data_IF_467012542944
#
_entry.id   IF_467012542944
#
_cell.length_a   1.000
_cell.length_b   1.000
_cell.length_c   1.000
_cell.angle_alpha   90.00
_cell.angle_beta   90.00
_cell.angle_gamma   90.00
#
_symmetry.space_group_name_H-M   'P 1'
#
loop_
_entity.id
_entity.type
_entity.pdbx_description
1 polymer ?
#
# COMPACT_ATOMS: atom_id res chain seq x y z
N UNK A 1 31.07 18.75 27.30
CA UNK A 1 31.04 18.25 26.25
C UNK A 1 30.89 17.24 25.40
N UNK A 2 30.52 16.07 26.59
CA UNK A 2 30.92 14.94 26.21
C UNK A 2 29.45 14.41 26.10
N UNK A 3 28.14 14.40 26.32
CA UNK A 3 27.24 14.05 26.37
C UNK A 3 26.19 13.90 24.87
N UNK A 4 26.88 14.80 23.82
CA UNK A 4 26.21 15.03 22.37
C UNK A 4 26.98 13.80 21.68
N UNK A 5 27.92 12.93 22.04
CA UNK A 5 28.56 11.92 21.40
C UNK A 5 28.33 10.59 20.97
N UNK A 6 27.18 10.41 22.42
CA UNK A 6 26.20 9.05 22.50
C UNK A 6 24.93 8.87 21.87
N UNK A 7 24.24 10.71 21.95
CA UNK A 7 23.28 10.45 21.31
C UNK A 7 23.52 10.42 20.31
N UNK A 8 24.25 10.71 18.88
CA UNK A 8 24.75 10.94 17.81
C UNK A 8 24.65 9.44 17.45
N UNK A 9 25.37 8.55 18.07
CA UNK A 9 25.31 7.18 17.69
C UNK A 9 23.59 6.49 17.63
N UNK A 10 23.01 6.66 18.31
CA UNK A 10 21.79 6.08 18.73
C UNK A 10 20.81 6.41 17.60
N UNK A 11 21.28 7.80 17.60
CA UNK A 11 20.11 8.21 16.58
C UNK A 11 20.65 8.06 14.77
N UNK A 12 21.89 8.21 14.79
CA UNK A 12 22.16 7.00 13.59
C UNK A 12 21.83 5.71 13.17
N UNK A 13 21.56 4.97 14.24
CA UNK A 13 21.08 3.82 14.76
C UNK A 13 19.16 3.90 14.02
N UNK A 14 18.77 4.73 14.95
CA UNK A 14 17.23 4.73 14.88
C UNK A 14 16.52 5.90 13.89
N UNK A 15 17.76 6.61 12.99
CA UNK A 15 16.87 7.11 12.16
C UNK A 15 16.87 6.36 10.73
N UNK A 16 17.17 4.86 10.93
CA UNK A 16 17.84 4.01 9.64
C UNK A 16 16.33 3.42 9.52
N UNK A 17 15.62 3.48 10.70
CA UNK A 17 14.36 2.51 10.90
C UNK A 17 13.08 3.42 10.97
N UNK A 18 12.49 3.02 9.14
CA UNK A 18 11.57 3.43 8.86
C UNK A 18 10.26 3.29 10.14
N UNK A 19 9.55 4.33 10.26
CA UNK A 19 8.57 4.37 11.65
C UNK A 19 7.13 3.14 10.85
N UNK A 20 6.96 2.49 11.87
CA UNK A 20 5.29 1.46 11.43
C UNK A 20 4.08 2.37 11.02
N UNK A 21 3.33 1.95 9.73
CA UNK A 21 2.22 3.06 9.79
C UNK A 21 1.37 3.26 11.06
N UNK A 22 0.94 2.25 11.89
CA UNK A 22 0.27 2.25 13.24
C UNK A 22 0.52 3.02 14.01
N UNK A 23 1.96 3.46 13.96
CA UNK A 23 2.58 3.93 15.13
C UNK A 23 2.62 5.61 14.65
N UNK A 24 3.19 5.93 12.90
CA UNK A 24 1.95 7.03 12.18
C UNK A 24 1.10 8.04 12.89
N UNK A 25 -0.13 6.71 12.67
CA UNK A 25 -1.54 7.04 12.84
C UNK A 25 -1.44 7.47 13.88
N UNK A 26 -1.42 7.04 15.12
CA UNK A 26 -1.27 7.32 16.45
C UNK A 26 -0.46 8.57 16.99
N UNK A 27 0.79 8.79 16.15
CA UNK A 27 1.46 10.07 16.46
C UNK A 27 0.94 11.23 15.84
N UNK A 28 0.21 11.12 14.74
CA UNK A 28 -0.35 11.88 13.83
C UNK A 28 -1.51 12.60 14.91
N UNK A 29 -2.40 11.62 14.98
CA UNK A 29 -3.77 11.74 16.13
C UNK A 29 -3.18 12.61 17.66
N UNK A 30 -2.80 11.96 18.14
CA UNK A 30 -1.93 12.14 19.49
C UNK A 30 -1.09 14.09 18.97
N UNK A 31 -0.49 14.19 17.96
CA UNK A 31 0.12 15.69 17.80
C UNK A 31 -1.42 16.59 17.45
N UNK A 32 -1.90 15.99 16.68
CA UNK A 32 -3.35 17.09 15.94
C UNK A 32 -4.18 17.56 17.03
N UNK A 33 -4.03 16.59 18.23
CA UNK A 33 -4.58 16.98 19.42
C UNK A 33 -3.93 17.45 20.34
N UNK A 34 -2.78 17.54 20.63
CA UNK A 34 -2.24 18.44 21.26
C UNK A 34 -2.14 19.77 20.45
N UNK A 35 -2.40 19.84 19.39
CA UNK A 35 -1.91 21.11 18.89
C UNK A 35 -3.08 21.94 18.93
N UNK A 36 -4.84 20.99 18.80
CA UNK A 36 -5.96 22.04 18.60
C UNK A 36 -6.34 22.46 20.18
N UNK A 37 -5.56 21.76 21.20
CA UNK A 37 -5.44 22.31 22.55
C UNK A 37 -4.03 23.08 23.24
N UNK A 38 -4.06 23.57 21.69
CA UNK A 38 -3.50 24.91 21.85
C UNK A 38 -1.94 25.24 22.30
N UNK A 39 -1.38 23.65 22.56
CA UNK A 39 0.04 23.76 22.93
C UNK A 39 1.18 23.97 21.65
N UNK A 40 2.52 24.60 22.12
CA UNK A 40 3.18 24.81 21.73
C UNK A 40 3.68 23.44 21.00
N UNK A 41 4.23 23.26 19.42
CA UNK A 41 4.76 22.60 18.99
C UNK A 41 5.96 21.68 19.08
N UNK A 42 6.67 22.61 20.04
CA UNK A 42 7.75 22.00 20.68
C UNK A 42 7.39 20.94 22.03
N UNK A 43 6.25 21.82 22.68
CA UNK A 43 6.50 21.21 23.55
C UNK A 43 5.54 19.32 23.23
N UNK A 44 4.39 19.83 22.69
CA UNK A 44 4.18 18.08 22.04
C UNK A 44 4.70 17.71 21.31
N UNK A 45 6.18 17.80 20.98
CA UNK A 45 6.74 16.91 20.32
C UNK A 45 7.79 16.27 21.75
N UNK A 46 7.77 16.85 22.69
CA UNK A 46 8.43 16.30 24.11
C UNK A 46 7.41 15.40 24.59
N UNK A 47 6.27 15.61 24.63
CA UNK A 47 5.38 14.94 25.21
C UNK A 47 5.64 13.48 24.26
N UNK A 48 5.07 13.70 23.02
CA UNK A 48 5.54 12.71 22.11
C UNK A 48 6.80 11.53 22.19
N UNK A 49 8.10 12.37 22.66
CA UNK A 49 8.91 11.65 22.89
C UNK A 49 8.80 10.51 23.88
N UNK A 50 8.16 10.97 24.97
CA UNK A 50 7.98 10.49 26.13
C UNK A 50 6.67 9.96 26.31
N UNK A 51 5.82 9.92 26.01
CA UNK A 51 4.52 8.75 25.75
C UNK A 51 4.45 8.31 24.79
N UNK A 52 4.25 9.11 23.60
CA UNK A 52 4.21 8.23 22.24
C UNK A 52 4.48 6.49 22.09
N UNK A 53 4.06 6.17 20.69
CA UNK A 53 4.49 5.24 19.87
C UNK A 53 5.97 4.90 20.03
N UNK A 54 6.04 3.95 20.58
CA UNK A 54 7.89 2.99 20.96
C UNK A 54 8.80 3.60 20.16
N UNK A 55 8.41 2.91 18.42
CA UNK A 55 9.32 3.97 17.28
C UNK A 55 9.13 4.82 16.72
N UNK A 56 8.40 5.77 17.43
CA UNK A 56 8.04 7.32 17.10
C UNK A 56 8.45 7.98 18.19
N UNK A 57 9.09 7.52 19.43
CA UNK A 57 9.67 8.12 20.56
C UNK A 57 10.90 8.67 20.06
N UNK A 58 11.92 8.17 19.46
CA UNK A 58 13.52 7.90 18.79
C UNK A 58 12.38 9.19 17.98
N UNK A 59 12.16 9.48 16.66
CA UNK A 59 11.83 10.80 15.74
C UNK A 59 11.37 11.64 16.99
N UNK A 60 10.54 11.67 17.24
CA UNK A 60 9.63 12.94 18.14
C UNK A 60 10.86 13.62 18.87
N UNK A 61 12.02 12.97 19.97
CA UNK A 61 12.84 13.97 20.42
C UNK A 61 14.05 14.52 19.33
N UNK A 62 13.91 13.89 18.16
CA UNK A 62 15.02 15.05 17.32
C UNK A 62 14.24 15.81 16.43
N UNK A 63 12.57 16.12 16.59
CA UNK A 63 11.64 16.85 15.87
C UNK A 63 12.23 17.90 17.02
N UNK A 64 12.09 17.39 18.44
CA UNK A 64 12.23 18.55 19.45
C UNK A 64 13.27 19.41 19.68
N UNK A 65 14.10 18.44 19.53
CA UNK A 65 15.50 19.65 19.53
C UNK A 65 15.76 20.10 18.61
N UNK A 66 15.58 19.97 16.95
CA UNK A 66 15.46 20.35 16.09
C UNK A 66 14.85 22.18 16.18
N UNK A 67 13.90 21.56 16.46
CA UNK A 67 12.73 23.26 16.84
C UNK A 67 13.29 23.71 17.91
N UNK A 68 13.59 23.24 18.57
CA UNK A 68 14.33 23.85 19.98
C UNK A 68 15.77 24.52 19.36
N UNK A 69 16.38 23.79 18.25
CA UNK A 69 17.41 24.65 18.02
C UNK A 69 17.08 25.76 16.50
N UNK A 70 15.81 25.80 16.27
CA UNK A 70 15.29 26.98 15.07
C UNK A 70 15.34 26.36 13.60
N UNK A 71 15.53 25.48 13.88
CA UNK A 71 15.19 24.65 12.46
C UNK A 71 13.43 24.49 12.41
N UNK A 72 13.07 24.60 11.30
CA UNK A 72 11.76 24.62 10.32
C UNK A 72 11.36 23.24 10.62
N UNK A 73 9.94 22.69 11.27
CA UNK A 73 8.98 21.17 11.09
C UNK A 73 9.44 20.53 9.65
N UNK A 74 9.41 21.20 8.72
CA UNK A 74 10.00 21.28 7.42
C UNK A 74 11.04 20.33 7.19
N UNK A 75 12.02 21.22 7.80
CA UNK A 75 13.46 21.01 6.97
C UNK A 75 13.82 20.01 8.08
N UNK A 76 13.96 19.86 9.32
CA UNK A 76 13.72 18.68 10.04
C UNK A 76 12.98 17.03 9.75
N UNK A 77 12.33 17.13 9.49
CA UNK A 77 11.58 16.24 8.57
C UNK A 77 11.98 16.06 7.29
N UNK A 78 12.24 16.58 6.35
CA UNK A 78 13.19 16.64 5.55
C UNK A 78 14.48 15.54 5.65
N UNK A 79 15.13 16.41 6.97
CA UNK A 79 16.63 15.56 7.41
C UNK A 79 16.03 13.73 7.90
N UNK A 80 14.63 13.84 7.79
CA UNK A 80 14.46 12.61 8.66
C UNK A 80 13.55 11.64 8.05
N UNK A 81 13.84 11.74 6.14
CA UNK A 81 12.98 11.31 5.13
C UNK A 81 13.32 9.66 5.12
N UNK A 82 14.16 9.07 5.51
CA UNK A 82 13.95 7.70 5.55
C UNK A 82 13.25 7.21 6.89
N UNK A 83 12.63 7.73 7.79
CA UNK A 83 11.90 7.48 9.01
C UNK A 83 10.22 7.38 8.44
N UNK A 84 9.83 8.43 7.51
CA UNK A 84 8.73 9.03 7.24
C UNK A 84 8.16 8.40 5.73
N UNK A 85 6.98 8.04 5.75
CA UNK A 85 6.49 8.14 3.96
C UNK A 85 6.91 9.51 3.24
N UNK A 86 7.29 9.59 1.73
CA UNK A 86 7.15 10.70 0.93
C UNK A 86 5.63 11.53 1.58
N UNK A 87 5.22 10.80 1.37
CA UNK A 87 3.56 11.64 1.61
C UNK A 87 3.45 12.65 2.80
N UNK A 88 3.86 12.11 4.11
CA UNK A 88 4.16 12.83 5.07
C UNK A 88 4.76 13.84 5.05
N UNK A 89 6.11 13.76 4.07
CA UNK A 89 6.76 15.14 3.85
C UNK A 89 5.59 16.16 2.93
N UNK A 90 4.81 15.78 1.99
CA UNK A 90 4.35 16.43 1.13
C UNK A 90 3.12 17.02 1.33
N UNK A 91 2.81 16.23 2.70
CA UNK A 91 1.35 17.10 3.09
C UNK A 91 2.07 18.14 4.58
N UNK A 92 2.95 17.88 5.37
CA UNK A 92 3.79 19.06 6.16
C UNK A 92 4.49 19.97 5.23
N UNK A 93 4.81 19.96 4.28
CA UNK A 93 5.25 20.74 3.39
C UNK A 93 3.86 21.74 2.99
N UNK A 94 2.54 21.60 2.82
CA UNK A 94 1.38 22.04 2.70
C UNK A 94 0.93 22.80 4.41
N UNK A 95 1.61 21.91 5.21
CA UNK A 95 0.91 22.88 6.65
C UNK A 95 1.65 23.82 6.80
N UNK A 96 3.04 23.76 6.74
CA UNK A 96 3.59 24.31 6.79
C UNK A 96 4.07 25.90 6.05
N UNK A 97 2.80 25.27 4.52
CA UNK A 97 2.83 26.94 4.23
C UNK A 97 1.48 27.16 4.63
N UNK A 98 0.38 26.99 4.76
CA UNK A 98 -0.84 27.07 5.61
C UNK A 98 -1.09 27.11 6.64
N UNK A 99 -0.16 27.27 7.60
CA UNK A 99 -0.12 27.15 9.02
C UNK A 99 -1.37 26.15 9.50
N UNK A 100 -2.00 25.16 8.73
CA UNK A 100 -3.19 24.32 8.90
C UNK A 100 -2.29 22.76 9.41
N UNK A 101 -1.29 22.56 10.64
CA UNK A 101 -0.56 21.62 10.74
C UNK A 101 -1.88 20.87 11.73
N UNK A 102 -2.80 20.82 12.37
CA UNK A 102 -3.58 20.16 13.04
C UNK A 102 -4.22 19.39 12.26
N UNK A 103 -4.92 20.18 11.07
CA UNK A 103 -6.11 19.79 9.90
C UNK A 103 -4.72 18.43 9.21
N UNK A 104 -3.76 19.47 9.06
CA UNK A 104 -3.08 17.47 7.62
C UNK A 104 -3.03 16.29 8.43
N UNK A 105 -2.76 16.44 9.83
CA UNK A 105 -2.37 15.80 10.73
C UNK A 105 -3.28 14.67 10.90
N UNK A 106 -4.41 15.58 10.90
CA UNK A 106 -5.83 14.61 10.85
C UNK A 106 -5.84 13.50 9.94
N UNK A 107 -5.85 14.40 9.07
CA UNK A 107 -5.78 13.57 7.27
C UNK A 107 -4.61 12.58 7.31
N UNK A 108 -3.61 12.88 7.86
CA UNK A 108 -2.67 11.91 7.63
C UNK A 108 -2.92 10.84 8.53
N UNK A 109 -3.16 10.79 9.81
CA UNK A 109 -3.69 9.89 10.71
C UNK A 109 -4.98 8.62 9.64
N UNK A 110 -6.09 9.81 8.99
CA UNK A 110 -7.20 8.99 8.23
C UNK A 110 -6.10 8.29 7.62
N UNK A 111 -6.01 8.68 6.61
CA UNK A 111 -4.51 8.13 5.21
C UNK A 111 -4.01 6.33 6.17
N UNK A 112 -3.35 6.77 7.09
CA UNK A 112 -2.63 5.46 7.11
C UNK A 112 -3.73 4.65 8.09
N UNK A 113 -5.16 5.02 8.68
CA UNK A 113 -5.79 4.27 9.60
C UNK A 113 -6.32 3.42 7.80
N UNK A 114 -6.78 3.95 7.11
CA UNK A 114 -7.04 3.33 6.11
C UNK A 114 -6.02 2.44 5.54
N UNK A 115 -5.08 2.72 5.28
CA UNK A 115 -3.86 1.88 4.94
C UNK A 115 -3.96 0.41 5.68
N UNK A 116 -4.12 1.03 7.34
CA UNK A 116 -4.53 -0.24 8.12
C UNK A 116 -5.73 -1.35 8.00
N UNK A 117 -6.39 -0.64 7.74
CA UNK A 117 -7.63 -1.40 7.41
C UNK A 117 -7.62 -2.13 6.32
N UNK A 118 -7.25 -1.47 5.14
CA UNK A 118 -6.97 -2.69 4.22
C UNK A 118 -5.94 -3.86 4.42
N UNK A 119 -4.72 -3.40 4.96
CA UNK A 119 -3.98 -4.10 5.07
C UNK A 119 -4.53 -5.21 6.41
N UNK A 120 -4.92 -5.57 7.16
CA UNK A 120 -6.10 -6.43 8.15
C UNK A 120 -7.25 -6.53 6.97
N UNK A 121 -8.02 -6.26 6.30
CA UNK A 121 -8.98 -7.31 5.79
C UNK A 121 -8.65 -7.79 4.31
N UNK A 122 -7.05 -7.71 3.67
CA UNK A 122 -6.36 -8.45 3.07
C UNK A 122 -6.06 -9.83 3.95
N UNK A 123 -5.10 -9.37 4.60
CA UNK A 123 -4.49 -10.54 5.51
C UNK A 123 -5.99 -11.60 6.33
N UNK A 124 -6.73 -10.84 6.43
CA UNK A 124 -8.21 -11.93 6.76
C UNK A 124 -8.53 -12.41 5.95
N UNK A 125 -8.50 -11.81 4.67
CA UNK A 125 -9.33 -12.40 3.72
C UNK A 125 -8.16 -13.94 2.93
N UNK A 126 -6.96 -13.63 3.28
CA UNK A 126 -5.71 -14.46 2.21
C UNK A 126 -5.11 -15.38 3.61
N UNK A 127 -6.00 -15.45 4.65
CA UNK A 127 -5.17 -16.86 6.10
C UNK A 127 -6.14 -17.63 5.52
N UNK A 128 -7.24 -17.72 4.80
CA UNK A 128 -7.70 -19.03 4.88
C UNK A 128 -7.28 -19.61 3.60
N UNK A 129 -7.12 -19.23 2.24
CA UNK A 129 -6.53 -19.46 1.15
C UNK A 129 -5.28 -20.28 1.37
N UNK A 130 -4.62 -19.33 1.93
CA UNK A 130 -2.79 -19.62 2.74
C UNK A 130 -3.16 -21.12 2.95
N UNK A 131 -3.66 -21.18 4.48
CA UNK A 131 -3.80 -22.37 4.24
C UNK A 131 -4.38 -23.57 3.84
N UNK A 132 -5.55 -23.33 3.35
CA UNK A 132 -5.94 -24.69 2.49
C UNK A 132 -5.00 -25.35 1.44
N UNK A 133 -4.14 -23.75 1.21
CA UNK A 133 -3.01 -24.16 0.17
C UNK A 133 -1.79 -24.92 0.55
N UNK A 134 -1.57 -24.68 1.73
CA UNK A 134 -0.48 -25.42 2.43
C UNK A 134 -1.04 -26.84 2.90
N UNK A 135 -2.14 -27.21 3.43
CA UNK A 135 -2.82 -28.10 3.95
C UNK A 135 -2.81 -28.88 2.61
N UNK A 136 -3.39 -28.50 1.19
CA UNK A 136 -3.43 -29.10 0.00
C UNK A 136 -1.92 -29.80 -0.54
N UNK A 137 -1.21 -28.84 -0.57
CA UNK A 137 0.39 -29.28 -0.65
C UNK A 137 0.65 -30.50 0.29
N UNK A 138 0.50 -30.55 1.72
CA UNK A 138 0.83 -31.82 2.27
C UNK A 138 0.30 -32.89 2.47
N UNK A 139 -1.10 -32.76 2.21
CA UNK A 139 -2.40 -33.81 2.01
C UNK A 139 -1.33 -34.59 0.35
N UNK A 140 -1.09 -33.80 -0.41
CA UNK A 140 -0.36 -34.26 -1.77
C UNK A 140 0.87 -35.16 -1.58
N UNK A 141 1.65 -34.73 -0.58
CA UNK A 141 3.08 -34.74 -0.22
C UNK A 141 2.77 -36.20 0.89
N UNK A 142 1.90 -36.40 1.50
CA UNK A 142 1.26 -37.55 1.82
C UNK A 142 1.07 -38.43 1.32
N UNK A 143 0.12 -38.21 0.61
CA UNK A 143 -0.83 -39.28 -0.34
C UNK A 143 0.43 -39.89 -1.47
N UNK A 144 1.96 -39.18 -2.01
CA UNK A 144 2.93 -39.54 -2.39
C UNK A 144 3.80 -40.61 -1.83
N UNK A 145 4.03 -39.96 -0.40
CA UNK A 145 4.78 -40.94 0.92
C UNK A 145 3.70 -42.10 0.93
N UNK A 146 2.09 -42.45 0.89
CA UNK A 146 1.81 -43.68 1.55
C UNK A 146 1.44 -44.09 0.22
N UNK A 147 1.26 -44.14 -1.34
CA UNK A 147 1.75 -44.66 -2.19
C UNK A 147 2.76 -45.17 -2.73
N UNK A 148 4.08 -44.61 -2.19
CA UNK A 148 5.52 -45.04 -2.87
C UNK A 148 5.20 -46.33 -1.60
N UNK A 149 5.48 -46.41 -0.14
CA UNK A 149 5.51 -47.61 0.53
C UNK A 149 4.45 -48.58 0.35
N UNK A 150 3.14 -48.53 0.07
CA UNK A 150 2.65 -49.47 -0.68
C UNK A 150 2.95 -50.21 -1.85
N UNK A 151 3.60 -49.38 -2.54
CA UNK A 151 4.37 -49.81 -3.97
C UNK A 151 5.32 -50.56 -3.85
N UNK A 152 6.34 -49.99 -2.87
CA UNK A 152 7.58 -51.03 -2.18
C UNK A 152 6.97 -52.73 -0.97
N UNK A 153 6.11 -52.03 -0.57
CA UNK A 153 5.23 -53.24 0.15
C UNK A 153 5.19 -54.43 -0.84
N UNK A 154 4.74 -53.83 -2.21
CA UNK A 154 3.88 -55.30 -2.97
C UNK A 154 4.73 -55.77 -4.03
N UNK A 155 6.29 -54.93 -4.20
CA UNK A 155 6.84 -54.79 -5.44
C UNK A 155 6.36 -54.45 -6.33
N UNK A 156 5.53 -53.36 -6.82
CA UNK A 156 4.83 -53.35 -7.25
C UNK A 156 5.10 -51.70 -7.96
N UNK A 157 4.84 -51.35 -9.45
CA UNK A 157 5.52 -50.14 -9.93
C UNK A 157 4.60 -49.45 -9.31
N UNK A 158 5.33 -47.78 -8.87
CA UNK A 158 4.61 -47.10 -7.76
C UNK A 158 4.22 -45.97 -9.03
N UNK A 159 2.92 -45.78 -8.34
CA UNK A 159 1.91 -44.82 -9.30
C UNK A 159 2.53 -43.65 -9.43
N UNK A 160 3.09 -42.76 -10.09
CA UNK A 160 3.18 -41.43 -10.29
C UNK A 160 1.75 -40.16 -10.60
N UNK A 161 1.58 -39.64 -9.27
CA UNK A 161 0.14 -39.00 -9.63
C UNK A 161 0.63 -37.71 -9.75
N UNK A 162 2.16 -37.21 -9.70
CA UNK A 162 2.31 -35.90 -10.52
C UNK A 162 2.64 -35.71 -11.61
N UNK A 163 3.06 -36.85 -12.27
CA UNK A 163 3.52 -36.65 -13.34
C UNK A 163 5.25 -36.64 -13.72
N UNK A 164 5.40 -36.42 -12.42
CA UNK A 164 6.79 -36.01 -12.65
C UNK A 164 7.98 -36.88 -11.89
N UNK A 165 7.77 -38.19 -12.05
CA UNK A 165 8.01 -39.35 -11.44
C UNK A 165 8.28 -39.49 -10.22
N UNK A 166 7.64 -38.39 -9.44
CA UNK A 166 8.14 -38.35 -7.64
C UNK A 166 7.21 -39.94 -6.75
N UNK A 167 8.14 -40.36 -6.23
CA UNK A 167 7.65 -41.99 -5.72
C UNK A 167 8.35 -41.87 -4.40
N UNK A 168 7.60 -42.49 -3.30
CA UNK A 168 8.32 -42.42 -1.82
C UNK A 168 8.62 -41.23 -0.89
N UNK A 169 9.39 -41.33 0.02
CA UNK A 169 9.80 -41.10 0.78
C UNK A 169 10.58 -39.48 0.12
N UNK A 170 11.45 -40.29 -0.70
CA UNK A 170 12.12 -38.84 -1.51
C UNK A 170 11.30 -38.41 -2.39
N UNK A 171 10.19 -39.00 -3.13
CA UNK A 171 9.15 -38.13 -3.95
C UNK A 171 8.35 -36.78 -3.41
N UNK A 172 8.76 -37.63 -1.70
CA UNK A 172 7.21 -36.11 -1.24
C UNK A 172 8.66 -35.45 -0.97
N UNK A 173 9.75 -35.58 -0.79
CA UNK A 173 10.50 -34.46 0.02
C UNK A 173 10.91 -33.80 -1.09
N UNK A 174 10.88 -34.05 -2.91
CA UNK A 174 11.00 -33.03 -3.58
C UNK A 174 10.20 -32.44 -4.09
N UNK A 175 8.43 -33.26 -3.85
CA UNK A 175 7.43 -32.01 -4.55
C UNK A 175 7.38 -31.44 -3.36
N UNK A 176 7.89 -31.22 -1.90
CA UNK A 176 8.12 -30.13 -0.53
C UNK A 176 9.24 -28.81 -1.54
N UNK A 177 9.85 -29.33 -1.81
CA UNK A 177 11.54 -28.67 -2.35
C UNK A 177 10.91 -27.86 -3.59
N UNK A 178 10.14 -28.55 -4.80
CA UNK A 178 9.72 -27.77 -5.64
C UNK A 178 8.61 -26.73 -5.39
N UNK A 179 7.84 -27.05 -4.75
CA UNK A 179 6.42 -26.21 -4.31
C UNK A 179 7.64 -25.08 -3.34
N UNK A 180 8.19 -25.27 -2.26
CA UNK A 180 8.46 -24.18 -1.76
C UNK A 180 10.22 -23.28 -2.35
N UNK A 181 10.60 -24.10 -3.16
CA UNK A 181 11.96 -23.83 -3.87
C UNK A 181 11.25 -22.90 -5.10
N UNK A 182 10.14 -22.98 -5.28
CA UNK A 182 9.36 -22.24 -6.42
C UNK A 182 8.57 -21.05 -6.18
N UNK A 183 8.05 -21.18 -5.08
CA UNK A 183 7.70 -20.22 -3.92
C UNK A 183 8.74 -18.93 -3.80
N UNK A 184 9.80 -19.48 -3.21
CA UNK A 184 10.90 -18.74 -3.01
C UNK A 184 11.60 -17.60 -3.98
N UNK A 185 11.98 -18.81 -5.06
CA UNK A 185 12.24 -17.93 -6.62
C UNK A 185 11.14 -17.01 -7.16
N UNK A 186 10.38 -17.10 -6.92
CA UNK A 186 8.88 -16.39 -6.97
C UNK A 186 9.16 -15.07 -6.19
N UNK A 187 9.00 -15.61 -5.34
CA UNK A 187 9.30 -14.32 -4.27
C UNK A 187 10.68 -13.51 -4.42
N UNK A 188 11.40 -14.23 -4.48
CA UNK A 188 12.94 -13.42 -4.83
C UNK A 188 13.03 -12.96 -6.28
N UNK A 189 12.82 -13.08 -7.43
CA UNK A 189 12.41 -12.68 -8.45
C UNK A 189 11.47 -11.26 -8.12
N UNK A 190 9.89 -11.32 -7.44
CA UNK A 190 9.45 -10.10 -7.36
C UNK A 190 9.86 -8.74 -6.21
N UNK A 191 10.73 -9.76 -5.47
CA UNK A 191 11.82 -8.83 -4.58
C UNK A 191 12.57 -8.23 -5.24
N UNK A 192 12.95 -8.44 -6.00
CA UNK A 192 14.20 -8.18 -7.22
C UNK A 192 14.27 -7.00 -8.01
N UNK A 193 12.62 -7.48 -8.55
CA UNK A 193 12.16 -6.87 -9.96
C UNK A 193 11.39 -5.71 -9.20
N UNK A 194 10.85 -5.07 -7.83
CA UNK A 194 10.18 -4.67 -7.48
C UNK A 194 11.44 -3.76 -6.79
N UNK A 195 12.79 -4.17 -6.06
CA UNK A 195 14.05 -3.32 -6.04
C UNK A 195 14.48 -2.23 -7.48
N UNK A 196 14.57 -3.17 -8.75
CA UNK A 196 15.11 -2.65 -10.00
C UNK A 196 13.99 -1.60 -10.64
N UNK A 197 12.74 -1.68 -10.36
CA UNK A 197 11.92 -1.01 -10.95
C UNK A 197 11.28 0.02 -9.87
N UNK A 198 11.85 0.10 -8.61
CA UNK A 198 11.96 1.00 -7.34
C UNK A 198 11.98 2.53 -7.54
N UNK A 199 12.52 2.94 -8.63
CA UNK A 199 12.04 3.95 -9.25
C UNK A 199 10.52 4.77 -10.07
N UNK A 200 9.91 4.49 -8.86
CA UNK A 200 8.61 5.39 -8.67
C UNK A 200 7.90 5.78 -10.23
N UNK A 201 7.66 5.54 -11.51
CA UNK A 201 6.66 5.93 -12.40
C UNK A 201 6.64 4.74 -13.17
N UNK A 202 7.20 3.62 -13.62
CA UNK A 202 6.39 2.23 -14.40
C UNK A 202 5.44 1.90 -13.56
N UNK A 203 6.07 1.31 -12.36
CA UNK A 203 4.84 0.80 -11.54
C UNK A 203 3.96 1.42 -11.26
N UNK A 204 3.50 2.70 -11.21
CA UNK A 204 2.19 3.14 -10.81
C UNK A 204 1.48 2.75 -11.96
N UNK A 205 1.86 3.46 -13.58
CA UNK A 205 1.52 3.36 -14.44
C UNK A 205 1.10 2.17 -14.88
N UNK A 206 1.39 0.68 -14.56
CA UNK A 206 1.19 -0.70 -14.48
C UNK A 206 -0.07 -1.14 -13.44
N UNK A 207 -0.09 -0.48 -12.11
CA UNK A 207 -0.95 -0.76 -11.38
C UNK A 207 -2.34 -0.55 -12.04
N UNK A 208 -1.75 0.56 -12.48
CA UNK A 208 -3.48 1.58 -12.78
C UNK A 208 -4.42 0.89 -14.04
N UNK A 209 -3.74 0.02 -14.59
CA UNK A 209 -3.95 -0.70 -15.62
C UNK A 209 -4.79 -1.94 -15.03
N UNK A 210 -4.88 -2.48 -13.78
CA UNK A 210 -5.74 -3.62 -13.07
C UNK A 210 -6.79 -2.60 -12.60
N UNK A 211 -7.88 -3.44 -13.54
CA UNK A 211 -9.71 -3.01 -13.33
C UNK A 211 -9.67 -2.52 -11.90
N UNK A 212 -9.87 -3.04 -11.15
CA UNK A 212 -9.90 -2.98 -10.04
C UNK A 212 -9.07 -2.40 -9.02
N UNK A 213 -8.07 -2.04 -9.38
CA UNK A 213 -6.82 -1.74 -8.17
C UNK A 213 -6.67 0.11 -8.75
N UNK A 214 -6.96 -0.05 -10.10
CA UNK A 214 -6.45 1.50 -10.70
C UNK A 214 -7.71 2.31 -10.32
N UNK A 215 -9.00 2.25 -10.15
CA UNK A 215 -10.01 2.76 -9.88
C UNK A 215 -9.84 3.43 -8.31
N UNK A 216 -9.51 2.72 -7.07
CA UNK A 216 -8.57 2.88 -6.13
C UNK A 216 -7.91 3.85 -5.94
N UNK A 217 -6.84 3.56 -6.42
CA UNK A 217 -5.46 4.32 -6.26
C UNK A 217 -5.73 5.88 -6.91
N UNK A 218 -7.09 6.04 -7.79
CA UNK A 218 -7.67 6.81 -8.60
C UNK A 218 -7.44 8.09 -7.80
N UNK A 219 -9.21 6.90 -7.17
CA UNK A 219 -9.56 7.87 -5.48
C UNK A 219 -9.33 8.35 -4.52
N UNK A 220 -8.14 7.47 -4.25
CA UNK A 220 -7.12 8.25 -3.11
C UNK A 220 -6.46 9.41 -3.05
N UNK A 221 -6.13 9.56 -5.02
CA UNK A 221 -5.23 10.29 -5.60
C UNK A 221 -6.06 11.89 -5.45
N UNK A 222 -7.64 11.25 -5.83
CA UNK A 222 -8.32 12.30 -6.19
C UNK A 222 -8.93 13.45 -4.44
N UNK A 223 -9.09 12.33 -3.43
CA UNK A 223 -9.22 12.92 -2.12
C UNK A 223 -8.12 13.61 -1.72
N UNK A 224 -7.33 13.46 -1.81
CA UNK A 224 -5.55 14.08 -1.89
C UNK A 224 -5.66 15.05 -1.76
N UNK A 225 -5.89 15.40 -3.24
CA UNK A 225 -5.95 16.37 -4.17
C UNK A 225 -6.61 17.47 -4.24
N UNK A 226 -7.99 17.19 -3.35
CA UNK A 226 -8.85 17.85 -3.30
C UNK A 226 -8.87 18.38 -1.60
N UNK A 227 -8.41 17.42 -0.82
CA UNK A 227 -8.29 18.01 0.58
C UNK A 227 -6.82 19.15 0.29
N UNK A 228 -6.09 19.16 -0.16
CA UNK A 228 -4.57 19.69 -0.54
C UNK A 228 -5.03 21.29 -0.86
N UNK A 229 -5.92 21.08 -2.02
CA UNK A 229 -6.79 22.12 -2.52
C UNK A 229 -7.64 23.34 -1.52
N UNK A 230 -8.37 22.52 -0.57
CA UNK A 230 -9.09 22.98 0.22
C UNK A 230 -8.23 24.14 1.20
N UNK A 231 -6.75 23.23 1.67
CA UNK A 231 -6.43 23.70 3.04
C UNK A 231 -5.71 24.95 1.88
N UNK A 232 -4.92 24.68 0.95
CA UNK A 232 -3.95 25.42 0.00
C UNK A 232 -4.93 26.61 -0.28
N UNK A 233 -5.84 26.22 -0.95
CA UNK A 233 -6.88 27.81 -1.21
C UNK A 233 -7.52 28.68 -0.14
N UNK A 234 -7.73 27.77 0.75
CA UNK A 234 -8.20 28.91 1.89
C UNK A 234 -7.18 29.73 3.07
N UNK A 235 -5.96 29.51 1.80
CA UNK A 235 -4.41 30.23 3.23
C UNK A 235 -3.97 31.37 2.13
N UNK A 236 -4.69 31.98 1.87
CA UNK A 236 -4.42 33.52 0.85
C UNK A 236 -3.33 33.23 0.04
N UNK A 237 -2.78 31.65 -0.60
CA UNK A 237 -1.90 31.26 -1.53
C UNK A 237 -2.30 31.52 -3.09
N UNK A 238 -1.60 31.75 -3.84
CA UNK A 238 -1.91 31.99 -5.35
C UNK A 238 -1.95 30.63 -5.76
N UNK A 239 -3.34 30.36 -6.34
CA UNK A 239 -4.02 29.38 -7.04
C UNK A 239 -3.38 28.66 -7.43
N UNK A 240 -1.93 29.25 -8.47
CA UNK A 240 -0.80 28.23 -9.12
C UNK A 240 0.09 27.74 -8.58
N UNK A 241 0.28 28.08 -6.86
CA UNK A 241 1.00 27.61 -6.19
C UNK A 241 0.07 26.45 -5.39
N UNK A 242 -0.94 26.95 -4.86
CA UNK A 242 -1.88 26.22 -4.57
C UNK A 242 -1.92 24.30 -5.31
N UNK A 243 -2.30 24.97 -6.16
CA UNK A 243 -2.60 23.67 -7.38
C UNK A 243 -1.22 22.83 -7.35
N UNK A 244 0.04 23.62 -7.57
CA UNK A 244 1.21 22.93 -8.01
C UNK A 244 1.10 21.54 -6.44
N UNK A 245 1.20 22.39 -5.23
CA UNK A 245 1.59 21.77 -3.87
C UNK A 245 0.45 21.01 -4.03
N UNK A 246 -1.08 20.98 -4.11
CA UNK A 246 -1.79 20.01 -4.06
C UNK A 246 -1.75 18.66 -5.30
N UNK A 247 -1.38 18.85 -6.16
CA UNK A 247 -0.80 17.88 -7.42
C UNK A 247 0.18 17.21 -6.55
N UNK A 248 1.02 17.89 -6.25
CA UNK A 248 2.38 16.87 -5.70
C UNK A 248 2.17 16.10 -4.30
N UNK A 249 1.21 16.56 -3.63
CA UNK A 249 0.72 15.84 -2.62
C UNK A 249 -0.60 14.41 -2.62
N UNK A 250 -0.92 14.23 -4.02
CA UNK A 250 -2.12 13.40 -4.54
C UNK A 250 -0.44 12.00 -4.45
N UNK A 251 0.47 11.97 -4.03
CA UNK A 251 1.51 11.03 -4.05
C UNK A 251 0.94 9.53 -5.34
N UNK A 252 0.29 10.11 -5.90
CA UNK A 252 0.39 9.33 -7.75
C UNK A 252 1.07 9.87 -8.99
N UNK A 253 2.09 9.08 -9.41
CA UNK A 253 3.06 9.88 -10.70
C UNK A 253 2.10 10.29 -12.16
N UNK A 254 0.93 10.03 -12.03
CA UNK A 254 -0.08 10.56 -13.02
C UNK A 254 -0.18 11.98 -12.55
N UNK A 255 -0.73 11.96 -11.77
CA UNK A 255 -1.30 13.50 -10.88
C UNK A 255 0.10 14.37 -10.88
N UNK A 256 1.37 13.77 -10.34
CA UNK A 256 2.01 14.77 -9.62
C UNK A 256 3.12 15.11 -11.22
N UNK A 257 3.02 14.48 -12.07
CA UNK A 257 3.92 14.68 -13.24
C UNK A 257 2.93 16.01 -14.04
N UNK A 258 1.68 16.44 -14.17
CA UNK A 258 0.90 17.28 -14.31
C UNK A 258 1.51 18.54 -13.63
N UNK A 259 1.98 18.76 -12.02
CA UNK A 259 2.23 19.78 -11.27
C UNK A 259 2.55 21.09 -11.55
N UNK A 260 3.51 21.06 -12.49
CA UNK A 260 4.58 21.79 -13.24
C UNK A 260 3.92 22.77 -14.31
N UNK A 261 3.15 22.30 -15.19
CA UNK A 261 2.58 22.23 -16.18
C UNK A 261 1.21 23.36 -16.39
N UNK A 262 -0.05 22.53 -15.48
CA UNK A 262 -1.01 23.14 -14.56
C UNK A 262 -0.66 24.11 -13.62
N UNK A 263 0.29 24.46 -13.40
CA UNK A 263 0.85 25.59 -12.23
C UNK A 263 1.19 26.96 -13.14
N UNK A 264 1.50 26.36 -14.39
CA UNK A 264 2.14 27.28 -15.71
C UNK A 264 1.16 28.23 -16.10
N UNK A 265 0.15 27.44 -16.30
CA UNK A 265 -0.88 27.75 -17.29
C UNK A 265 -2.51 28.50 -16.73
N UNK A 266 -2.10 28.20 -15.42
CA UNK A 266 -3.11 29.13 -14.18
C UNK A 266 -1.89 30.17 -14.16
N UNK A 267 -0.75 30.24 -14.02
CA UNK A 267 0.18 31.54 -13.66
C UNK A 267 -0.06 32.47 -14.96
N UNK A 268 -0.21 31.75 -16.03
CA UNK A 268 -0.81 32.72 -17.63
C UNK A 268 -2.19 32.65 -17.67
N UNK A 269 -2.74 33.00 -16.62
CA UNK A 269 -4.05 33.39 -16.56
C UNK A 269 -4.99 32.63 -17.19
N UNK A 270 -5.26 30.98 -17.81
CA UNK A 270 -6.06 29.73 -17.41
C UNK A 270 -6.39 29.38 -15.92
N UNK A 271 -8.04 29.82 -16.35
CA UNK A 271 -9.15 29.19 -14.96
C UNK A 271 -7.89 27.45 -14.25
N UNK A 272 -9.17 26.92 -13.36
CA UNK A 272 -8.35 25.92 -12.50
C UNK A 272 -8.72 24.51 -13.58
N UNK A 273 -10.23 24.50 -14.00
CA UNK A 273 -10.98 23.58 -14.34
C UNK A 273 -10.47 22.94 -15.61
N UNK A 274 -10.27 24.65 -16.70
CA UNK A 274 -9.72 24.61 -17.67
C UNK A 274 -8.32 24.16 -18.05
N UNK A 275 -7.37 24.22 -16.64
CA UNK A 275 -5.87 23.99 -16.98
C UNK A 275 -5.79 22.27 -16.56
N UNK A 276 -6.96 21.60 -16.27
CA UNK A 276 -7.09 20.65 -15.84
C UNK A 276 -7.59 19.23 -16.78
N UNK A 277 -8.80 20.26 -17.51
CA UNK A 277 -9.56 18.98 -17.83
C UNK A 277 -9.34 18.84 -19.31
N UNK A 278 -8.13 19.04 -19.81
CA UNK A 278 -7.47 18.84 -21.04
C UNK A 278 -6.76 17.43 -21.18
N UNK A 279 -6.62 16.70 -19.12
CA UNK A 279 -6.13 15.42 -18.84
C UNK A 279 -6.58 14.31 -18.43
N UNK A 280 -6.81 13.78 -19.19
CA UNK A 280 -7.64 12.15 -19.07
C UNK A 280 -7.60 11.68 -17.94
N UNK A 281 -6.99 12.26 -17.09
CA UNK A 281 -6.68 11.30 -15.32
C UNK A 281 -8.04 12.17 -14.43
N UNK A 282 -8.39 13.55 -15.11
CA UNK A 282 -9.65 13.70 -13.72
C UNK A 282 -11.11 13.41 -14.44
N UNK A 283 -11.97 12.86 -13.45
CA UNK A 283 -13.52 12.28 -14.36
C UNK A 283 -14.22 13.71 -14.38
N UNK A 284 -15.20 13.67 -15.33
CA UNK A 284 -15.97 14.87 -15.81
C UNK A 284 -16.88 15.21 -14.65
N UNK A 285 -17.35 14.27 -13.66
CA UNK A 285 -17.81 15.12 -12.74
C UNK A 285 -16.98 15.59 -11.39
N UNK A 286 -15.61 15.13 -11.47
CA UNK A 286 -14.81 16.31 -10.56
C UNK A 286 -14.97 17.57 -11.41
N UNK A 287 -14.38 17.32 -13.16
CA UNK A 287 -14.76 18.88 -13.47
C UNK A 287 -15.81 19.67 -13.28
N UNK A 288 -16.82 19.42 -13.67
CA UNK A 288 -17.72 19.87 -13.32
C UNK A 288 -17.96 21.00 -12.35
N UNK A 289 -18.08 19.85 -10.87
CA UNK A 289 -18.33 20.47 -9.76
C UNK A 289 -17.39 21.27 -9.73
N UNK A 290 -15.68 21.36 -9.72
CA UNK A 290 -14.85 22.07 -9.79
C UNK A 290 -15.20 23.86 -10.62
N UNK A 291 -15.65 23.50 -11.82
CA UNK A 291 -15.67 24.76 -13.16
C UNK A 291 -16.85 25.53 -12.22
N UNK A 292 -18.34 24.55 -11.79
CA UNK A 292 -19.15 25.18 -10.65
C UNK A 292 -18.52 26.38 -9.66
N UNK A 293 -17.70 25.78 -9.25
CA UNK A 293 -16.97 25.80 -7.89
C UNK A 293 -16.35 27.48 -7.84
N UNK A 294 -15.32 26.68 -9.05
CA UNK A 294 -14.74 28.37 -9.71
C UNK A 294 -15.65 29.55 -10.10
N UNK A 295 -16.15 29.18 -10.34
CA UNK A 295 -17.44 30.32 -11.08
C UNK A 295 -18.21 30.76 -9.83
N UNK A 296 -18.81 30.10 -8.87
CA UNK A 296 -18.82 30.77 -7.20
C UNK A 296 -18.08 31.30 -6.59
N UNK A 297 -16.64 30.57 -6.64
CA UNK A 297 -15.71 31.31 -5.71
C UNK A 297 -15.47 30.23 -4.74
N UNK A 298 -16.48 29.78 -4.33
CA UNK A 298 -16.30 28.46 -3.80
C UNK A 298 -15.51 27.46 -3.88
N UNK A 299 -14.94 27.29 -4.49
CA UNK A 299 -13.20 26.18 -4.84
C UNK A 299 -13.10 25.48 -2.93
N UNK A 300 -12.93 25.89 -2.16
CA UNK A 300 -12.47 25.43 -0.85
C UNK A 300 -13.60 24.27 -0.65
N UNK A 301 -14.95 24.79 -0.33
CA UNK A 301 -16.00 24.21 0.20
C UNK A 301 -16.18 23.08 -1.15
N UNK A 302 -16.04 22.93 -1.96
CA UNK A 302 -16.24 22.29 -3.27
C UNK A 302 -15.63 20.81 -2.96
N UNK A 303 -14.21 21.35 -2.82
CA UNK A 303 -13.04 20.47 -2.48
C UNK A 303 -13.35 19.53 -1.37
N UNK A 304 -13.54 20.35 -0.11
CA UNK A 304 -14.10 19.83 1.22
C UNK A 304 -15.19 18.74 0.75
N UNK A 305 -16.16 18.39 -0.06
CA UNK A 305 -17.05 18.24 -0.08
C UNK A 305 -16.26 16.70 -0.95
N UNK A 306 -15.73 16.97 -2.41
CA UNK A 306 -15.01 15.91 -2.77
C UNK A 306 -14.71 15.10 -2.29
N UNK A 307 -13.83 15.67 -1.31
CA UNK A 307 -12.60 14.76 -0.89
C UNK A 307 -13.15 13.67 -0.04
N UNK A 308 -14.30 14.03 0.68
CA UNK A 308 -15.20 13.25 1.54
C UNK A 308 -15.97 12.22 0.71
N UNK A 309 -16.34 12.74 -0.10
CA UNK A 309 -16.68 11.69 -1.12
C UNK A 309 -15.93 10.92 -1.44
N UNK A 310 -14.74 10.89 -2.85
CA UNK A 310 -13.83 10.38 -2.62
C UNK A 310 -13.26 9.62 -1.98
N UNK A 311 -13.16 10.21 -0.72
CA UNK A 311 -12.52 9.00 0.83
C UNK A 311 -13.63 7.89 0.48
N UNK A 312 -14.73 7.88 0.38
CA UNK A 312 -16.21 6.82 0.67
C UNK A 312 -15.90 5.87 -0.06
N UNK A 313 -15.78 6.63 -1.26
CA UNK A 313 -15.92 5.37 -2.29
C UNK A 313 -14.33 5.20 -2.75
N UNK A 314 -13.55 5.80 -2.02
CA UNK A 314 -12.07 4.73 -1.75
C UNK A 314 -12.57 3.56 -0.64
N UNK A 315 -12.82 3.76 0.62
CA UNK A 315 -13.20 2.66 1.20
C UNK A 315 -13.95 1.93 0.45
N UNK A 316 -15.36 1.98 -0.25
CA UNK A 316 -16.36 0.90 -0.85
C UNK A 316 -15.23 0.31 -2.03
N UNK A 317 -14.55 0.85 -2.44
CA UNK A 317 -13.94 0.28 -4.09
C UNK A 317 -12.56 -0.72 -3.27
N UNK A 318 -11.96 -0.34 -2.10
CA UNK A 318 -11.29 -1.06 -1.29
C UNK A 318 -12.17 -2.70 -0.45
N UNK A 319 -12.76 -2.53 -0.31
CA UNK A 319 -13.28 -3.49 0.35
C UNK A 319 -13.85 -4.44 -1.14
N UNK A 320 -13.82 -3.92 -2.59
CA UNK A 320 -14.54 -5.31 -3.34
C UNK A 320 -12.92 -5.52 -4.40
N UNK A 321 -11.79 -4.84 -4.03
CA UNK A 321 -10.24 -5.04 -4.23
C UNK A 321 -10.02 -6.31 -3.73
N UNK A 322 -10.59 -6.06 -1.99
CA UNK A 322 -9.96 -7.11 -1.15
C UNK A 322 -10.88 -8.23 -1.11
N UNK A 323 -12.00 -8.49 -1.99
CA UNK A 323 -12.76 -9.45 -2.24
C UNK A 323 -12.55 -10.48 -3.13
N UNK A 324 -12.43 -9.53 -4.44
CA UNK A 324 -11.71 -10.50 -5.47
C UNK A 324 -10.77 -11.00 -5.27
N UNK A 325 -9.86 -10.13 -4.74
CA UNK A 325 -8.32 -10.87 -4.43
C UNK A 325 -8.71 -12.07 -3.33
N UNK A 326 -9.52 -11.92 -2.30
CA UNK A 326 -10.16 -13.33 -1.56
C UNK A 326 -10.62 -14.52 -2.56
N UNK A 327 -11.13 -14.23 -3.22
CA UNK A 327 -12.25 -15.07 -4.57
C UNK A 327 -11.44 -15.66 -5.41
N UNK A 328 -10.15 -14.59 -6.03
CA UNK A 328 -8.84 -15.26 -6.93
C UNK A 328 -8.05 -16.26 -6.37
N UNK A 329 -7.34 -16.32 -5.06
CA UNK A 329 -6.84 -16.99 -4.22
C UNK A 329 -7.81 -18.06 -3.82
N UNK A 330 -9.25 -18.42 -3.81
CA UNK A 330 -9.95 -19.50 -3.65
C UNK A 330 -10.64 -20.03 -4.79
N UNK A 331 -10.50 -19.65 -5.96
CA UNK A 331 -10.60 -19.86 -7.11
C UNK A 331 -9.71 -20.63 -7.68
N UNK A 332 -8.35 -20.06 -7.57
CA UNK A 332 -6.48 -20.47 -7.40
C UNK A 332 -6.35 -22.66 -6.36
N UNK A 333 -6.60 -22.23 -5.45
CA UNK A 333 -6.80 -22.93 -4.56
C UNK A 333 -7.88 -24.81 -5.27
N UNK A 334 -8.95 -23.50 -5.47
CA UNK A 334 -10.19 -24.72 -6.27
C UNK A 334 -9.80 -25.27 -7.37
N UNK A 335 -8.97 -24.96 -8.50
CA UNK A 335 -8.71 -25.36 -9.48
C UNK A 335 -7.45 -26.35 -9.17
N UNK A 336 -6.30 -25.78 -8.14
CA UNK A 336 -5.37 -27.08 -8.01
C UNK A 336 -6.07 -28.41 -7.31
N UNK A 337 -6.76 -27.79 -6.53
CA UNK A 337 -7.78 -29.16 -6.04
C UNK A 337 -8.58 -30.30 -7.12
N UNK A 338 -9.07 -29.67 -7.92
CA UNK A 338 -9.59 -30.27 -9.08
C UNK A 338 -8.68 -31.23 -10.11
N UNK A 339 -7.85 -30.22 -10.60
CA UNK A 339 -6.47 -30.95 -11.09
C UNK A 339 -5.89 -32.13 -10.81
N UNK A 340 -5.53 -32.14 -9.22
CA UNK A 340 -5.26 -33.16 -8.74
C UNK A 340 -6.69 -34.54 -8.45
N UNK A 341 -7.56 -34.13 -8.25
CA UNK A 341 -8.49 -34.76 -7.78
C UNK A 341 -9.01 -35.82 -9.26
N UNK A 342 -8.76 -34.86 -10.74
CA UNK A 342 -9.20 -35.39 -12.03
C UNK A 342 -7.78 -36.33 -12.26
N UNK A 343 -6.58 -36.29 -12.12
CA UNK A 343 -5.20 -36.75 -11.88
C UNK A 343 -5.25 -38.08 -11.23
N UNK A 344 -5.77 -37.93 -9.86
CA UNK A 344 -5.64 -39.44 -9.39
C UNK A 344 -6.76 -39.91 -9.82
N UNK A 345 -8.04 -39.43 -10.51
CA UNK A 345 -8.73 -40.52 -11.01
C UNK A 345 -8.50 -41.40 -12.14
N UNK A 346 -7.80 -40.54 -13.19
CA UNK A 346 -7.44 -40.65 -14.50
C UNK A 346 -6.22 -41.83 -14.10
N UNK A 347 -5.26 -42.09 -13.26
CA UNK A 347 -4.04 -42.61 -13.08
C UNK A 347 -4.40 -43.95 -12.41
N UNK A 348 -5.46 -43.77 -11.33
CA UNK A 348 -5.95 -45.15 -10.34
C UNK A 348 -7.22 -45.90 -11.19
N UNK A 349 -7.66 -45.19 -11.88
CA UNK A 349 -9.35 -45.83 -11.98
C UNK A 349 -8.98 -46.12 -13.33
N UNK A 350 -8.90 -44.70 -14.47
CA UNK A 350 -9.26 -45.13 -15.97
C UNK A 350 -7.70 -46.06 -17.01
N UNK A 351 -7.29 -45.78 -16.35
CA UNK A 351 -5.88 -46.77 -16.59
C UNK A 351 -5.67 -47.74 -16.88
N UNK A 352 -6.13 -48.52 -15.29
CA UNK A 352 -6.12 -49.94 -14.95
C UNK A 352 -7.86 -50.65 -15.48
N UNK A 353 -8.45 -49.46 -15.92
CA UNK A 353 -9.62 -49.88 -16.50
C UNK A 353 -9.14 -50.11 -18.29
N UNK A 354 -8.69 -49.55 -18.59
CA UNK A 354 -8.47 -49.40 -20.26
C UNK A 354 -7.47 -50.46 -20.31
N UNK A 355 -6.07 -51.14 -19.33
CA UNK A 355 -5.97 -52.19 -19.45
C UNK A 355 -6.56 -53.28 -19.31
N UNK A 356 -7.72 -53.26 -18.61
CA UNK A 356 -8.37 -54.56 -18.43
C UNK A 356 -9.45 -54.74 -19.52
N UNK A 357 -10.00 -53.92 -20.35
CA UNK A 357 -10.47 -53.67 -21.65
C UNK A 357 -10.07 -54.26 -22.60
N UNK A 358 -8.12 -54.12 -23.07
CA UNK A 358 -7.43 -53.83 -24.09
C UNK A 358 -6.99 -55.66 -23.71
N UNK A 359 -6.91 -56.16 -22.61
CA UNK A 359 -6.83 -57.66 -22.65
C UNK A 359 -8.08 -58.83 -22.60
N UNK A 360 -9.34 -57.99 -23.00
CA UNK A 360 -10.33 -58.53 -23.59
C UNK A 360 -10.62 -58.92 -25.17
#
# INVERSE_FOLDING_TARGET
>A
MEDDSEGRSLWGELSRRRIATKSLARWCRMLAGYLSAGKRLTDAMEILAKRGPSDSRGFSDYLARRLRSGDSLTKAIRKADQSVPPIFLAMTEVAAKTGRLPEVLKELERYFQLQLSMRRRFLSRIIWPVLQLLSAIFIIAVLILILGIIAEMQNAQAIDIVGLGLQGPSGAAIWLALCFGSAAIGYGTFWYLRRMLGQANRIDRLLLKIPVLGPCFRTLALARLCLSMNMTMDSSMPAHQAMRLSLVSTENGAYRSLADRVAQEIRNGQTISVSIAKYDVFPEDFLDILESAEESGEVPEAMLRLGRQYDEQAEHQMALVTMVAGWGVWAGVALLIIYFVVRIFIVCYWQPLQQALEEF
#
